data_IF_908979954126
#
_entry.id   IF_908979954126
#
_cell.length_a   1.000
_cell.length_b   1.000
_cell.length_c   1.000
_cell.angle_alpha   90.00
_cell.angle_beta   90.00
_cell.angle_gamma   90.00
#
_symmetry.space_group_name_H-M   'P 1'
#
loop_
_entity.id
_entity.type
_entity.pdbx_description
1 polymer ?
#
# COMPACT_ATOMS: atom_id res chain seq x y z
N UNK A 1 -7.15 24.05 -5.40
CA UNK A 1 -5.86 23.32 -6.10
C UNK A 1 -5.71 22.35 -7.13
N UNK A 2 -4.38 21.87 -7.86
CA UNK A 2 -5.16 20.72 -8.71
C UNK A 2 -3.94 20.07 -8.58
N UNK A 3 -3.53 18.79 -8.42
CA UNK A 3 -2.66 17.56 -8.36
C UNK A 3 -1.77 18.01 -9.98
N UNK A 4 -2.07 18.16 -10.66
CA UNK A 4 -1.68 18.24 -12.25
C UNK A 4 -0.58 17.34 -12.65
N UNK A 5 0.33 17.42 -13.11
CA UNK A 5 1.69 16.67 -13.13
C UNK A 5 2.42 16.09 -11.42
N UNK A 6 2.11 16.71 -10.66
CA UNK A 6 3.02 16.13 -9.63
C UNK A 6 2.68 14.53 -9.20
N UNK A 7 3.42 14.30 -8.11
CA UNK A 7 2.83 13.60 -7.71
C UNK A 7 1.88 13.89 -6.58
N UNK A 8 1.16 12.60 -6.56
CA UNK A 8 0.21 12.31 -5.20
C UNK A 8 1.02 12.60 -4.07
N UNK A 9 2.08 12.50 -3.60
CA UNK A 9 2.80 12.72 -2.33
C UNK A 9 3.18 14.51 -1.94
N UNK A 10 3.90 14.93 -3.20
CA UNK A 10 3.46 16.29 -3.40
C UNK A 10 2.21 17.21 -3.13
N UNK A 11 1.34 16.82 -3.60
CA UNK A 11 0.04 17.18 -3.92
C UNK A 11 -0.44 16.91 -2.16
N UNK A 12 -0.60 15.86 -1.45
CA UNK A 12 -1.33 15.84 -0.24
C UNK A 12 -0.41 17.12 0.66
N UNK A 13 1.12 17.30 0.80
CA UNK A 13 1.57 17.89 1.19
C UNK A 13 1.00 19.53 0.57
N UNK A 14 1.29 19.80 -0.11
CA UNK A 14 0.24 21.35 -0.58
C UNK A 14 -1.00 21.34 -0.26
N UNK A 15 -1.35 20.50 -0.47
CA UNK A 15 -3.16 20.26 -0.14
C UNK A 15 -3.23 20.98 0.93
N UNK A 16 -2.53 20.47 2.30
CA UNK A 16 -2.39 20.16 3.80
C UNK A 16 -2.13 21.73 4.37
N UNK A 17 -0.64 22.10 3.41
CA UNK A 17 -0.09 23.59 3.54
C UNK A 17 -0.76 24.92 3.36
N UNK A 18 -1.75 24.52 2.38
CA UNK A 18 -2.76 25.77 2.91
C UNK A 18 -3.49 25.97 3.31
N UNK A 19 -3.94 25.88 4.48
CA UNK A 19 -4.83 25.64 5.73
C UNK A 19 -5.82 25.35 5.54
N UNK A 20 -6.44 24.72 4.55
CA UNK A 20 -7.50 24.32 3.84
C UNK A 20 -8.49 23.62 5.03
N UNK A 21 -7.50 22.62 5.95
CA UNK A 21 -8.62 21.84 6.92
C UNK A 21 -8.86 22.77 8.01
N UNK A 22 -8.36 24.03 8.09
CA UNK A 22 -8.75 24.97 9.34
C UNK A 22 -9.96 25.59 8.87
N UNK A 23 -10.57 25.67 7.63
CA UNK A 23 -11.66 26.51 7.37
C UNK A 23 -13.05 25.83 6.93
N UNK A 24 -12.88 24.53 6.27
CA UNK A 24 -13.48 22.98 5.96
C UNK A 24 -14.09 22.70 6.73
N UNK A 25 -15.24 21.75 6.63
CA UNK A 25 -15.71 20.84 7.13
C UNK A 25 -15.09 19.64 6.23
N UNK A 26 -15.26 18.36 6.77
CA UNK A 26 -14.32 17.14 6.24
C UNK A 26 -14.80 16.72 4.77
N UNK A 27 -16.10 16.69 4.96
CA UNK A 27 -17.07 16.46 3.28
C UNK A 27 -16.77 17.13 2.39
N UNK A 28 -16.58 18.57 2.56
CA UNK A 28 -16.22 19.64 1.85
C UNK A 28 -14.18 19.48 1.22
N UNK A 29 -13.62 19.34 2.42
CA UNK A 29 -12.14 18.47 1.99
C UNK A 29 -12.16 17.58 1.23
N UNK A 30 -12.92 16.71 1.60
CA UNK A 30 -12.55 15.35 1.03
C UNK A 30 -13.16 15.70 -0.68
N UNK A 31 -14.03 16.57 -0.69
CA UNK A 31 -14.83 16.85 -1.90
C UNK A 31 -13.45 17.83 -2.88
N UNK A 32 -13.55 18.56 -2.30
CA UNK A 32 -12.46 19.53 -3.07
C UNK A 32 -11.22 19.08 -3.72
N UNK A 33 -10.26 17.86 -2.49
CA UNK A 33 -9.51 17.10 -2.44
C UNK A 33 -10.12 15.82 -3.79
N UNK A 34 -10.54 15.30 -3.79
CA UNK A 34 -11.26 14.58 -5.01
C UNK A 34 -11.32 15.30 -6.41
N UNK A 35 -11.84 16.35 -6.25
CA UNK A 35 -11.90 17.15 -7.87
C UNK A 35 -10.58 17.63 -8.36
N UNK A 36 -9.14 17.80 -7.15
CA UNK A 36 -8.34 18.09 -7.45
C UNK A 36 -7.51 17.32 -8.21
N UNK A 37 -7.55 15.95 -7.57
CA UNK A 37 -6.72 15.04 -8.13
C UNK A 37 -6.71 14.67 -9.81
N UNK A 38 -5.80 13.89 -10.10
CA UNK A 38 -5.64 13.70 -11.92
C UNK A 38 -6.59 12.84 -11.87
N UNK A 39 -7.11 12.91 -13.27
CA UNK A 39 -8.28 11.71 -13.54
C UNK A 39 -8.25 10.15 -13.83
N UNK A 40 -7.22 10.29 -13.81
CA UNK A 40 -6.55 8.46 -14.02
C UNK A 40 -6.79 7.97 -12.18
N UNK A 41 -6.14 8.27 -11.35
CA UNK A 41 -6.54 8.10 -9.57
C UNK A 41 -7.87 8.38 -9.18
N UNK A 42 -8.46 9.69 -9.80
CA UNK A 42 -10.08 9.67 -9.27
C UNK A 42 -11.17 9.19 -10.12
N UNK A 43 -10.60 8.14 -11.11
CA UNK A 43 -11.51 7.48 -11.95
C UNK A 43 -11.51 5.76 -11.01
N UNK A 44 -10.00 5.84 -10.37
CA UNK A 44 -10.43 4.27 -9.54
C UNK A 44 -10.52 4.46 -8.25
N UNK A 45 -10.56 6.02 -7.75
CA UNK A 45 -11.27 6.01 -6.47
C UNK A 45 -12.16 6.55 -6.68
N UNK A 46 -13.03 6.04 -7.60
CA UNK A 46 -14.58 6.88 -8.09
C UNK A 46 -16.31 6.33 -7.36
N UNK A 47 -15.83 4.88 -7.03
CA UNK A 47 -16.82 4.29 -6.39
C UNK A 47 -16.59 4.54 -4.59
N UNK A 48 -15.35 4.97 -4.42
CA UNK A 48 -15.50 4.77 -2.66
C UNK A 48 -15.66 6.07 -2.15
N UNK A 49 -16.52 5.55 -1.51
CA UNK A 49 -16.92 7.07 -0.21
C UNK A 49 -15.90 7.65 0.67
N UNK A 50 -15.72 8.87 1.24
CA UNK A 50 -14.23 8.70 2.43
C UNK A 50 -14.73 9.52 3.36
N UNK A 51 -14.64 9.77 4.46
CA UNK A 51 -15.22 9.88 5.73
C UNK A 51 -14.00 11.45 5.99
N UNK A 52 -12.74 11.29 5.86
CA UNK A 52 -11.93 12.03 6.23
C UNK A 52 -11.04 12.22 4.99
N UNK A 53 -10.39 13.53 4.83
CA UNK A 53 -9.09 13.64 3.90
C UNK A 53 -7.89 12.86 4.24
N UNK A 54 -7.92 12.24 5.44
CA UNK A 54 -6.54 10.96 5.64
C UNK A 54 -7.03 10.34 4.77
N UNK A 55 -8.05 9.72 4.77
CA UNK A 55 -8.71 7.97 4.23
C UNK A 55 -8.26 8.56 2.54
N UNK A 56 -8.55 9.59 2.26
CA UNK A 56 -8.59 9.79 0.60
C UNK A 56 -7.29 10.11 0.27
N UNK A 57 -6.50 10.36 1.09
CA UNK A 57 -5.04 10.74 0.57
C UNK A 57 -4.25 9.19 0.61
N UNK A 58 -4.45 8.84 1.71
CA UNK A 58 -4.13 7.08 1.61
C UNK A 58 -4.50 6.38 0.80
N UNK A 59 -5.94 6.38 0.21
CA UNK A 59 -6.70 5.69 -1.25
C UNK A 59 -5.42 6.14 -2.47
N UNK A 60 -5.59 7.54 -2.35
CA UNK A 60 -5.16 8.26 -3.94
C UNK A 60 -3.69 7.67 -3.64
N UNK A 61 -2.93 7.73 -2.49
CA UNK A 61 -1.68 7.14 -2.78
C UNK A 61 -1.21 6.17 -3.02
N UNK A 62 -2.00 4.85 -2.45
CA UNK A 62 -2.52 3.42 -2.71
C UNK A 62 -2.66 3.38 -4.33
N UNK A 63 -3.39 4.18 -4.98
CA UNK A 63 -3.34 3.97 -6.55
C UNK A 63 -2.13 4.19 -7.67
N UNK A 64 -1.67 5.95 -7.14
CA UNK A 64 -0.30 5.97 -7.74
C UNK A 64 0.86 5.13 -7.61
N UNK A 65 1.20 4.32 -6.53
CA UNK A 65 2.09 3.46 -5.89
C UNK A 65 1.99 1.93 -6.48
N UNK A 66 0.46 1.93 -6.22
CA UNK A 66 0.11 0.43 -7.02
C UNK A 66 -0.26 0.40 -8.39
N UNK A 67 -0.31 1.17 -8.98
CA UNK A 67 0.09 1.37 -10.43
C UNK A 67 1.23 0.89 -11.26
N UNK A 68 2.14 1.66 -9.91
CA UNK A 68 3.64 1.17 -10.52
C UNK A 68 4.08 -0.37 -10.56
N UNK A 69 3.34 -1.27 -9.52
CA UNK A 69 3.42 -3.01 -9.84
C UNK A 69 2.80 -3.30 -10.74
N UNK A 70 2.30 -2.39 -11.54
CA UNK A 70 1.31 -3.10 -12.78
C UNK A 70 1.52 -2.85 -14.00
N UNK A 71 3.03 -2.98 -14.40
CA UNK A 71 3.78 -3.52 -16.04
C UNK A 71 4.63 -4.62 -15.42
N UNK A 72 4.42 -5.91 -15.31
CA UNK A 72 4.47 -6.92 -15.85
C UNK A 72 3.68 -7.89 -15.89
N UNK A 73 3.19 -8.95 -16.98
CA UNK A 73 2.86 -9.97 -17.24
C UNK A 73 1.73 -10.51 -16.73
N UNK A 74 0.23 -10.84 -17.37
CA UNK A 74 -0.57 -11.69 -17.72
C UNK A 74 -1.71 -11.52 -16.89
N UNK A 75 -2.68 -11.89 -17.19
CA UNK A 75 -3.96 -12.17 -16.43
C UNK A 75 -3.97 -12.92 -15.26
N UNK A 76 -4.27 -12.10 -14.25
CA UNK A 76 -4.90 -12.74 -12.64
C UNK A 76 -5.31 -11.70 -12.38
N UNK A 77 -7.20 -11.76 -11.66
CA UNK A 77 -7.53 -10.90 -10.76
C UNK A 77 -7.49 -10.70 -9.28
N UNK A 78 -6.59 -9.77 -9.21
CA UNK A 78 -5.83 -9.30 -7.87
C UNK A 78 -6.81 -8.63 -6.83
N UNK A 79 -7.77 -9.67 -6.44
CA UNK A 79 -8.88 -9.40 -5.80
C UNK A 79 -7.76 -9.11 -3.77
N UNK A 80 -7.92 -7.62 -3.52
CA UNK A 80 -8.11 -6.90 -2.55
C UNK A 80 -8.52 -7.64 -1.31
N UNK A 81 -7.90 -8.74 -1.18
CA UNK A 81 -8.37 -9.61 0.35
C UNK A 81 -7.75 -8.15 1.32
N UNK A 82 -8.97 -7.57 1.97
CA UNK A 82 -8.51 -6.95 2.96
C UNK A 82 -9.55 -7.65 4.21
N UNK A 83 -8.20 -8.41 4.68
CA UNK A 83 -8.39 -8.87 5.88
C UNK A 83 -8.58 -7.89 7.32
N UNK A 84 -9.13 -7.45 7.40
CA UNK A 84 -9.88 -6.97 8.72
C UNK A 84 -10.95 -8.39 9.13
N UNK A 85 -10.68 -8.41 10.10
CA UNK A 85 -11.09 -9.55 11.50
C UNK A 85 -10.12 -11.03 11.08
N UNK A 86 -9.34 -11.06 12.18
CA UNK A 86 -8.78 -12.08 12.58
C UNK A 86 -9.68 -12.50 13.54
N UNK A 87 -10.33 -13.49 13.39
CA UNK A 87 -11.98 -13.97 14.11
C UNK A 87 -12.35 -15.71 13.41
N UNK A 88 -11.70 -16.29 13.20
CA UNK A 88 -12.22 -17.72 12.72
C UNK A 88 -11.48 -19.13 12.40
N UNK A 89 -11.31 -20.36 13.19
CA UNK A 89 -11.08 -21.30 13.34
C UNK A 89 -11.13 -21.85 12.18
N UNK A 90 -10.25 -22.83 12.20
CA UNK A 90 -10.23 -24.34 11.27
C UNK A 90 -10.04 -24.46 10.04
N UNK A 91 -8.92 -25.75 9.50
CA UNK A 91 -8.93 -26.70 8.29
C UNK A 91 -9.04 -26.50 6.86
N UNK A 92 -7.65 -26.33 6.16
CA UNK A 92 -7.41 -27.90 6.28
C UNK A 92 -6.89 -27.99 4.86
N UNK A 93 -5.83 -28.83 5.33
CA UNK A 93 -5.02 -29.59 3.69
C UNK A 93 -3.60 -29.24 3.34
N UNK A 94 -2.41 -28.92 3.69
CA UNK A 94 -1.15 -29.81 2.77
C UNK A 94 -1.58 -29.85 1.66
N UNK A 95 -0.45 -29.31 0.92
CA UNK A 95 0.01 -29.47 -0.48
C UNK A 95 1.35 -28.76 -0.47
N UNK A 96 2.51 -29.53 0.14
CA UNK A 96 3.55 -29.28 -0.16
C UNK A 96 3.99 -30.41 -1.62
N UNK A 97 5.07 -29.88 -2.58
CA UNK A 97 5.82 -31.07 -3.36
C UNK A 97 7.46 -30.39 -3.16
N UNK A 98 8.20 -30.87 -3.06
CA UNK A 98 9.41 -31.80 -3.22
C UNK A 98 9.81 -31.62 -4.85
N UNK A 99 10.93 -31.25 -5.34
CA UNK A 99 12.34 -31.90 -4.91
C UNK A 99 13.33 -31.54 -5.83
N UNK A 100 14.20 -30.97 -5.65
CA UNK A 100 15.88 -30.69 -6.48
C UNK A 100 16.78 -30.90 -5.59
N UNK A 101 17.74 -31.27 -4.70
CA UNK A 101 19.04 -32.05 -5.24
C UNK A 101 19.40 -31.14 -5.78
N UNK A 102 21.29 -30.62 -5.30
CA UNK A 102 21.78 -31.75 -4.52
C UNK A 102 23.07 -30.54 -4.07
N UNK A 103 23.87 -31.69 -3.12
CA UNK A 103 25.34 -30.53 -2.90
C UNK A 103 25.40 -30.63 -1.31
N UNK A 104 25.87 -31.29 -0.85
CA UNK A 104 26.41 -31.77 1.06
C UNK A 104 27.82 -30.91 0.48
N UNK A 105 28.10 -29.98 1.81
CA UNK A 105 29.18 -30.79 2.58
C UNK A 105 29.82 -29.39 3.71
N UNK A 106 30.52 -30.67 5.20
CA UNK A 106 30.25 -29.33 5.86
C UNK A 106 31.67 -28.44 6.53
N UNK A 107 31.56 -27.92 7.42
CA UNK A 107 32.91 -27.46 8.28
C UNK A 107 33.58 -26.41 7.58
N UNK A 108 33.77 -25.34 8.82
CA UNK A 108 34.74 -24.48 8.75
C UNK A 108 34.34 -23.85 10.28
N UNK A 109 35.75 -24.50 11.35
CA UNK A 109 35.68 -24.20 12.32
C UNK A 109 36.49 -23.03 13.09
N UNK A 110 35.62 -22.41 14.05
CA UNK A 110 36.69 -21.37 14.81
C UNK A 110 36.65 -21.26 15.97
N UNK A 111 37.25 -22.33 16.22
CA UNK A 111 37.60 -21.97 17.74
C UNK A 111 37.97 -20.26 18.32
N UNK A 112 38.01 -19.86 19.56
CA UNK A 112 38.06 -18.42 19.71
C UNK A 112 37.54 -18.12 21.50
N UNK A 113 38.14 -18.84 22.02
CA UNK A 113 38.99 -19.01 24.03
C UNK A 113 37.59 -18.15 24.68
N UNK A 114 37.23 -18.57 25.35
CA UNK A 114 36.37 -17.92 26.14
C UNK A 114 37.18 -17.58 28.08
N UNK A 115 37.61 -16.47 28.21
CA UNK A 115 38.08 -15.80 29.04
C UNK A 115 37.24 -14.37 29.52
N UNK A 116 36.29 -14.47 30.47
CA UNK A 116 36.26 -13.52 31.72
C UNK A 116 37.27 -12.83 32.31
N UNK A 117 38.08 -11.90 32.69
CA UNK A 117 39.26 -11.08 33.34
C UNK A 117 38.21 -10.04 34.22
#
# INVERSE_FOLDING_TARGET
MKQGDSSVREYNTTFLAGGLPQYHDQETLVKMYRNGLREDIRSVIGSTEFSTIDDIMHASLGVEEGESKMKQGDSSVREYNTSFLAGGYDAFESCTPNTEEEGSEEASDSEGDLKDY
#
